data_IF_344010889735
#
_entry.id   IF_344010889735
#
_cell.length_a   1.000
_cell.length_b   1.000
_cell.length_c   1.000
_cell.angle_alpha   90.00
_cell.angle_beta   90.00
_cell.angle_gamma   90.00
#
_symmetry.space_group_name_H-M   'P 1'
#
loop_
_entity.id
_entity.type
_entity.pdbx_description
1 polymer ?
#
# COMPACT_ATOMS: atom_id res chain seq x y z
N UNK A 1 45.00 16.44 27.02
CA UNK A 1 44.31 17.65 26.10
C UNK A 1 43.92 17.31 24.83
N UNK A 2 43.06 17.60 24.56
CA UNK A 2 41.69 17.55 23.04
C UNK A 2 42.29 16.29 21.94
N UNK A 3 41.42 14.96 22.12
CA UNK A 3 41.45 14.39 21.12
C UNK A 3 39.85 14.12 21.22
N UNK A 4 38.81 14.57 21.09
CA UNK A 4 37.26 14.32 20.98
C UNK A 4 36.49 14.94 20.07
N UNK A 5 36.43 15.39 19.08
CA UNK A 5 35.69 16.02 18.02
C UNK A 5 36.27 15.84 16.78
N UNK A 6 35.96 14.29 16.58
CA UNK A 6 35.86 13.72 14.68
C UNK A 6 34.88 12.68 14.90
N UNK A 7 33.80 12.24 14.97
CA UNK A 7 33.26 11.37 14.57
C UNK A 7 31.34 11.43 14.37
N UNK A 8 30.77 13.04 14.09
CA UNK A 8 29.54 13.06 14.00
C UNK A 8 29.22 13.59 12.91
N UNK A 9 30.70 14.17 11.99
CA UNK A 9 30.29 14.57 10.82
C UNK A 9 29.82 13.80 9.10
N UNK A 10 30.45 12.24 9.49
CA UNK A 10 29.99 11.55 8.87
C UNK A 10 28.50 10.74 8.82
N UNK A 11 27.65 10.57 10.03
CA UNK A 11 26.89 10.44 10.07
C UNK A 11 25.80 11.63 9.36
N UNK A 12 25.88 12.77 9.36
CA UNK A 12 25.02 13.62 9.35
C UNK A 12 24.24 13.91 7.66
N UNK A 13 25.28 13.04 6.62
CA UNK A 13 24.90 13.10 5.50
C UNK A 13 24.21 12.00 4.83
N UNK A 14 24.08 10.95 5.73
CA UNK A 14 22.89 9.87 5.75
C UNK A 14 21.69 9.82 6.24
N UNK A 15 21.90 10.57 6.89
CA UNK A 15 20.43 10.85 7.45
C UNK A 15 19.75 11.87 6.64
N UNK A 16 20.07 12.83 5.70
CA UNK A 16 19.48 13.89 5.54
C UNK A 16 18.92 13.57 3.91
N UNK A 17 19.16 12.19 3.54
CA UNK A 17 18.68 11.77 2.09
C UNK A 17 17.50 10.99 3.13
N UNK A 18 17.49 10.82 4.09
CA UNK A 18 16.01 9.56 4.39
C UNK A 18 15.67 10.80 5.18
N UNK A 19 15.67 11.62 5.55
CA UNK A 19 14.88 12.88 5.78
C UNK A 19 14.20 13.49 4.55
N UNK A 20 14.90 13.72 3.19
CA UNK A 20 14.17 13.91 1.94
C UNK A 20 13.08 13.05 1.42
N UNK A 21 13.79 12.03 1.61
CA UNK A 21 12.69 10.98 1.16
C UNK A 21 11.33 10.88 1.71
N UNK A 22 11.56 10.59 3.30
CA UNK A 22 10.18 11.08 4.05
C UNK A 22 9.51 12.08 3.77
N UNK A 23 9.92 13.35 3.35
CA UNK A 23 9.20 14.77 3.08
C UNK A 23 8.71 14.49 2.29
N UNK A 24 9.40 13.91 1.02
CA UNK A 24 8.54 13.41 -0.28
C UNK A 24 7.37 12.19 -0.03
N UNK A 25 7.57 11.42 0.61
CA UNK A 25 6.31 10.70 0.66
C UNK A 25 5.40 11.02 1.62
N UNK A 26 5.34 12.31 2.69
CA UNK A 26 4.55 12.76 3.42
C UNK A 26 3.88 13.72 2.90
N UNK A 27 4.62 14.68 1.60
CA UNK A 27 4.11 14.89 0.31
C UNK A 27 3.23 14.75 -0.58
N UNK A 28 3.73 13.57 -1.07
CA UNK A 28 3.21 12.86 -2.24
C UNK A 28 1.86 12.09 -0.84
N UNK A 29 1.51 12.08 -0.04
CA UNK A 29 0.18 11.30 0.83
C UNK A 29 -0.62 12.21 0.42
N UNK A 30 0.02 13.52 0.96
CA UNK A 30 -1.30 15.28 1.20
C UNK A 30 -1.44 15.06 -0.13
N UNK A 31 -0.54 14.69 -1.34
CA UNK A 31 -1.12 15.21 -2.96
C UNK A 31 -2.22 13.71 -3.44
N UNK A 32 -2.14 12.88 -2.89
CA UNK A 32 -2.36 11.58 -3.13
C UNK A 32 -3.38 10.68 -2.79
N UNK A 33 -2.98 10.61 -1.29
CA UNK A 33 -3.72 9.91 -0.56
C UNK A 33 -4.53 10.66 0.60
N UNK A 34 -4.85 12.26 0.18
CA UNK A 34 -5.62 13.16 0.69
C UNK A 34 -5.53 13.11 2.18
N UNK A 35 -4.35 12.99 2.57
CA UNK A 35 -3.56 12.95 4.19
C UNK A 35 -3.92 14.31 4.34
N UNK A 36 -4.57 14.67 5.64
CA UNK A 36 -4.89 16.36 5.86
C UNK A 36 -3.40 16.92 6.10
N UNK A 37 -3.76 17.92 5.74
CA UNK A 37 -2.46 18.86 6.17
C UNK A 37 -2.10 18.83 7.96
N UNK A 38 -2.91 18.71 9.16
CA UNK A 38 -3.02 18.61 10.16
C UNK A 38 -2.30 17.45 10.59
N UNK A 39 -2.38 16.22 9.91
CA UNK A 39 -1.44 15.11 9.77
C UNK A 39 -0.50 14.92 9.96
N UNK A 40 0.05 15.63 8.68
CA UNK A 40 1.54 15.49 8.11
C UNK A 40 2.62 14.98 9.25
N UNK A 41 2.63 16.36 10.16
CA UNK A 41 3.87 16.20 11.37
C UNK A 41 3.61 14.65 12.18
N UNK A 42 2.24 14.68 12.56
CA UNK A 42 2.03 13.07 13.37
C UNK A 42 2.54 12.10 12.40
N UNK A 43 2.15 11.88 11.16
CA UNK A 43 2.10 10.47 10.28
C UNK A 43 4.04 11.02 10.27
N UNK A 44 4.57 12.04 9.76
CA UNK A 44 6.15 12.08 10.24
C UNK A 44 6.58 11.39 11.20
N UNK A 45 6.38 11.76 11.81
CA UNK A 45 6.97 11.53 13.23
C UNK A 45 6.29 9.93 13.90
N UNK A 46 5.84 9.31 13.20
CA UNK A 46 5.11 7.68 13.19
C UNK A 46 6.15 6.88 12.66
N UNK A 47 6.58 7.89 11.79
CA UNK A 47 7.94 7.15 10.13
C UNK A 47 9.18 7.21 11.01
N UNK A 48 9.50 8.58 11.68
CA UNK A 48 10.29 8.37 12.40
C UNK A 48 10.62 7.50 14.00
N UNK A 49 9.47 7.83 14.66
CA UNK A 49 9.40 6.21 16.11
C UNK A 49 9.96 5.26 15.28
N UNK A 50 9.42 4.39 14.00
CA UNK A 50 9.66 3.29 13.79
C UNK A 50 11.40 2.82 13.48
N UNK A 51 12.07 4.27 13.11
CA UNK A 51 13.65 3.83 12.61
C UNK A 51 14.42 4.71 13.97
N UNK A 52 13.43 5.10 15.14
CA UNK A 52 14.32 5.67 16.27
C UNK A 52 14.95 6.80 15.75
N UNK A 53 14.50 7.88 14.77
CA UNK A 53 15.18 8.92 14.19
C UNK A 53 14.94 10.07 15.52
N UNK A 54 15.55 10.84 16.46
CA UNK A 54 15.54 10.85 17.36
C UNK A 54 15.59 12.97 17.13
N UNK A 55 16.08 13.51 15.69
CA UNK A 55 16.19 14.59 15.03
C UNK A 55 16.16 14.74 13.72
N UNK A 56 15.08 15.95 13.47
CA UNK A 56 15.03 16.55 12.11
C UNK A 56 15.60 17.56 11.80
N UNK A 57 15.23 17.75 10.44
CA UNK A 57 15.96 18.85 9.76
C UNK A 57 15.11 18.69 8.33
N UNK A 58 14.01 19.96 8.77
CA UNK A 58 12.91 19.98 7.37
C UNK A 58 14.17 19.95 5.71
N UNK A 59 13.04 19.40 5.30
CA UNK A 59 14.56 19.22 3.79
C UNK A 59 13.70 19.96 2.57
N UNK A 60 12.38 20.67 3.02
CA UNK A 60 11.25 20.63 1.73
C UNK A 60 11.37 20.20 0.50
N UNK A 61 12.01 18.61 0.91
CA UNK A 61 11.54 17.96 -0.64
C UNK A 61 10.08 17.63 -0.95
N UNK A 62 9.38 17.70 -2.09
CA UNK A 62 8.38 17.63 -2.31
C UNK A 62 8.70 16.17 -3.62
N UNK A 63 7.27 15.71 -4.18
CA UNK A 63 7.11 15.05 -5.12
C UNK A 63 5.75 14.54 -5.92
N UNK A 64 6.17 15.07 -7.38
CA UNK A 64 5.02 15.41 -8.64
C UNK A 64 4.90 13.67 -9.11
N UNK A 65 5.47 12.72 -8.17
CA UNK A 65 5.25 11.14 -8.89
C UNK A 65 3.37 11.29 -8.62
N UNK A 66 2.82 10.52 -9.47
CA UNK A 66 2.02 9.90 -9.73
C UNK A 66 1.76 8.60 -9.28
N UNK A 67 2.90 7.52 -8.80
CA UNK A 67 2.73 6.25 -8.48
C UNK A 67 3.81 6.18 -7.53
N UNK A 68 4.16 5.66 -6.29
CA UNK A 68 4.80 5.31 -5.13
C UNK A 68 6.26 4.41 -5.92
N UNK A 69 6.20 4.20 -6.47
CA UNK A 69 7.05 2.87 -6.91
C UNK A 69 8.71 3.76 -6.84
N UNK A 70 8.92 4.80 -6.85
CA UNK A 70 9.83 5.30 -7.31
C UNK A 70 10.32 6.24 -6.09
N UNK A 71 9.53 6.82 -5.35
CA UNK A 71 9.68 7.05 -3.60
C UNK A 71 10.00 6.30 -2.92
N UNK A 72 9.53 5.19 -3.11
CA UNK A 72 9.88 3.92 -2.23
C UNK A 72 10.77 3.45 -2.90
N UNK A 73 11.15 3.44 -3.51
CA UNK A 73 12.89 3.02 -4.41
C UNK A 73 14.04 4.10 -3.82
N UNK A 74 13.73 5.25 -3.42
CA UNK A 74 14.76 6.48 -2.99
C UNK A 74 14.81 6.15 -1.45
N UNK A 75 13.22 6.00 -1.04
CA UNK A 75 13.72 6.07 0.52
C UNK A 75 14.43 4.81 0.80
N UNK A 76 13.59 3.19 0.27
CA UNK A 76 14.86 2.48 0.69
C UNK A 76 15.92 2.51 0.55
N UNK A 77 16.49 2.63 -0.60
CA UNK A 77 18.35 2.66 -1.10
C UNK A 77 18.58 3.96 0.59
N UNK A 78 18.20 5.06 0.31
CA UNK A 78 18.63 6.06 1.54
C UNK A 78 18.60 5.54 3.11
N UNK A 79 17.75 4.84 3.44
CA UNK A 79 17.56 3.62 4.44
C UNK A 79 18.44 2.59 4.80
N UNK A 80 18.47 1.77 3.22
CA UNK A 80 20.08 1.10 3.84
C UNK A 80 21.53 1.61 3.81
N UNK A 81 21.88 2.93 3.13
CA UNK A 81 22.79 3.43 2.96
C UNK A 81 22.89 4.33 4.77
N UNK A 82 21.67 4.48 4.92
CA UNK A 82 22.05 5.16 6.42
C UNK A 82 22.18 3.81 7.70
N UNK A 83 21.80 2.75 7.32
CA UNK A 83 21.86 1.51 8.20
C UNK A 83 20.71 1.39 8.74
N UNK A 84 19.53 1.60 8.56
CA UNK A 84 18.04 1.78 9.37
C UNK A 84 17.76 0.40 9.24
N UNK A 85 17.50 0.06 7.89
CA UNK A 85 17.71 -1.38 7.89
C UNK A 85 18.41 -2.43 6.70
N UNK A 86 18.27 -4.23 6.57
CA UNK A 86 19.14 -4.07 5.42
C UNK A 86 17.86 -3.73 3.90
N UNK A 87 18.88 -4.67 2.96
CA UNK A 87 18.21 -4.26 1.66
C UNK A 87 17.38 -5.42 1.38
N UNK A 88 17.15 -6.68 2.01
CA UNK A 88 16.03 -7.85 2.10
C UNK A 88 15.02 -6.89 3.06
N UNK A 89 14.68 -6.43 3.87
CA UNK A 89 13.82 -6.03 4.44
C UNK A 89 13.09 -4.61 4.21
N UNK A 90 13.76 -3.99 3.16
CA UNK A 90 13.30 -3.05 2.25
C UNK A 90 11.84 -2.76 1.78
N UNK A 91 11.33 -4.06 1.55
CA UNK A 91 9.74 -4.36 0.85
C UNK A 91 8.56 -4.41 2.45
N UNK A 92 9.66 -5.04 3.34
CA UNK A 92 8.23 -4.77 4.34
C UNK A 92 8.29 -3.50 4.91
N UNK A 93 9.05 -2.97 5.48
CA UNK A 93 9.67 -1.46 6.15
C UNK A 93 8.98 -0.31 4.40
N UNK A 94 8.92 -0.61 3.62
CA UNK A 94 8.16 0.23 2.33
C UNK A 94 6.67 0.25 2.83
N UNK A 95 6.53 -1.42 2.63
CA UNK A 95 4.75 -1.59 3.23
C UNK A 95 4.50 -1.15 4.58
N UNK A 96 5.13 -1.10 5.56
CA UNK A 96 4.74 -0.53 6.98
C UNK A 96 4.35 0.97 6.64
N UNK A 97 5.69 1.89 6.10
CA UNK A 97 5.40 3.45 5.96
C UNK A 97 3.90 3.51 4.83
N UNK A 98 4.07 3.05 4.15
CA UNK A 98 2.72 3.10 3.26
C UNK A 98 1.36 2.81 3.62
N UNK A 99 1.65 2.28 4.79
CA UNK A 99 0.71 1.83 5.67
C UNK A 99 -0.18 2.89 6.72
N UNK A 100 1.52 3.60 7.45
CA UNK A 100 1.41 4.36 7.84
C UNK A 100 0.19 6.05 7.15
N UNK A 101 1.04 6.14 5.78
CA UNK A 101 0.78 7.21 4.95
C UNK A 101 -0.97 7.04 4.49
N UNK A 102 -1.25 6.10 4.36
CA UNK A 102 -2.83 5.75 3.91
C UNK A 102 -3.76 6.06 5.01
N UNK A 103 -4.51 7.05 4.45
CA UNK A 103 -5.97 6.87 5.56
C UNK A 103 -6.45 5.95 5.91
N UNK A 104 -7.19 5.73 6.64
CA UNK A 104 -7.89 5.02 8.21
C UNK A 104 -9.52 4.18 7.15
N UNK A 105 -9.70 3.12 7.09
CA UNK A 105 -11.05 2.85 6.59
C UNK A 105 -12.18 3.53 6.31
N UNK A 106 -12.15 4.46 7.68
CA UNK A 106 -13.17 5.11 7.45
C UNK A 106 -13.08 6.56 6.64
N UNK A 107 -12.06 6.98 6.87
CA UNK A 107 -11.61 8.47 6.17
C UNK A 107 -11.92 7.72 4.67
N UNK A 108 -11.56 6.60 3.80
CA UNK A 108 -11.96 6.30 2.86
C UNK A 108 -12.98 6.35 2.25
N UNK A 109 -13.70 5.33 3.27
CA UNK A 109 -15.02 5.22 2.88
C UNK A 109 -16.12 6.85 3.02
N UNK A 110 -15.44 7.64 3.77
CA UNK A 110 -16.71 8.94 4.48
C UNK A 110 -16.19 9.73 2.74
N UNK A 111 -14.45 9.64 2.04
CA UNK A 111 -14.11 10.28 0.90
C UNK A 111 -14.52 9.82 -0.24
N UNK A 112 -15.11 8.38 -0.33
CA UNK A 112 -15.64 7.68 -1.31
C UNK A 112 -16.80 8.33 -1.53
N UNK A 113 -18.00 7.83 -0.59
CA UNK A 113 -19.41 8.12 -0.12
C UNK A 113 -19.64 9.94 -0.77
N UNK A 114 -18.56 10.61 -0.82
CA UNK A 114 -18.33 12.00 -0.99
C UNK A 114 -18.24 12.58 -2.51
N UNK A 115 -17.09 11.67 -2.77
CA UNK A 115 -17.04 11.60 -4.65
C UNK A 115 -18.42 10.98 -5.20
N UNK A 116 -19.01 9.90 -4.48
CA UNK A 116 -20.21 9.54 -5.32
C UNK A 116 -21.43 10.40 -5.08
N UNK A 117 -21.49 11.14 -3.81
CA UNK A 117 -22.35 11.90 -3.79
C UNK A 117 -21.89 13.26 -5.23
N UNK A 118 -21.32 13.66 -5.34
CA UNK A 118 -20.97 14.64 -6.17
C UNK A 118 -20.69 14.17 -7.36
N UNK A 119 -20.38 13.08 -7.63
CA UNK A 119 -19.91 13.21 -9.10
C UNK A 119 -20.78 11.70 -9.31
N UNK A 120 -20.84 10.51 -8.94
CA UNK A 120 -21.91 9.60 -9.18
C UNK A 120 -20.79 8.19 -8.79
N UNK A 121 -21.24 7.30 -8.85
CA UNK A 121 -20.75 6.11 -8.26
C UNK A 121 -19.50 5.52 -9.39
N UNK A 122 -19.64 5.78 -10.06
CA UNK A 122 -18.50 5.97 -11.47
C UNK A 122 -17.26 6.37 -11.74
N UNK A 123 -16.97 7.85 -10.68
CA UNK A 123 -15.89 8.41 -10.78
C UNK A 123 -15.18 7.95 -9.08
N UNK A 124 -16.22 7.67 -8.53
CA UNK A 124 -16.28 7.26 -7.08
C UNK A 124 -15.39 6.39 -7.06
N UNK A 125 -15.97 5.03 -7.95
CA UNK A 125 -14.94 3.88 -8.30
C UNK A 125 -13.48 4.31 -8.90
N UNK A 126 -13.70 4.98 -9.65
CA UNK A 126 -12.23 5.80 -10.32
C UNK A 126 -11.26 6.37 -9.23
N UNK A 127 -11.59 7.00 -8.54
CA UNK A 127 -11.14 7.58 -7.18
C UNK A 127 -10.46 6.66 -6.43
N UNK A 128 -11.43 5.74 -6.08
CA UNK A 128 -10.80 4.59 -5.25
C UNK A 128 -10.19 3.61 -5.78
N UNK A 129 -10.17 3.40 -6.92
CA UNK A 129 -8.68 2.55 -7.85
C UNK A 129 -7.68 3.34 -8.11
N UNK A 130 -7.27 4.92 -8.03
CA UNK A 130 -5.99 5.33 -7.91
C UNK A 130 -5.81 6.26 -6.74
N UNK A 131 -6.66 5.89 -5.68
CA UNK A 131 -5.95 5.99 -4.11
C UNK A 131 -5.74 4.36 -4.11
N UNK A 132 -6.07 3.09 -4.65
CA UNK A 132 -5.43 2.30 -4.34
C UNK A 132 -4.06 1.64 -5.25
N UNK A 133 -3.49 2.63 -6.09
CA UNK A 133 -2.35 2.49 -6.43
C UNK A 133 -2.01 3.02 -6.14
N UNK A 134 -2.18 4.35 -5.28
CA UNK A 134 -1.25 5.38 -4.57
C UNK A 134 -0.79 5.29 -3.40
N UNK A 135 -1.96 4.14 -2.70
CA UNK A 135 -1.13 3.69 -1.64
C UNK A 135 -0.34 2.30 -1.50
N UNK A 136 -0.11 2.22 -2.86
CA UNK A 136 0.74 0.99 -3.34
C UNK A 136 -0.12 -0.46 -2.60
N UNK A 137 -1.35 -0.60 -2.84
CA UNK A 137 -1.90 -1.68 -2.30
C UNK A 137 -2.10 -2.49 -4.16
N UNK A 138 -2.57 -1.77 -5.25
CA UNK A 138 -2.67 -1.53 -6.58
C UNK A 138 -1.02 -2.18 -7.33
N UNK A 139 -0.70 -2.93 -7.29
CA UNK A 139 1.07 -2.55 -7.56
C UNK A 139 0.96 -2.40 -9.26
N UNK A 140 0.68 -1.37 -9.87
CA UNK A 140 0.01 -0.93 -11.12
C UNK A 140 1.63 -0.33 -11.82
N UNK A 141 3.08 -0.19 -11.06
CA UNK A 141 3.86 -0.13 -11.68
C UNK A 141 4.48 -1.41 -11.80
N UNK A 142 4.20 -2.77 -11.27
CA UNK A 142 4.44 -3.95 -11.50
C UNK A 142 3.78 -4.54 -13.21
N UNK A 143 1.82 -4.25 -13.02
CA UNK A 143 1.51 -4.64 -13.44
C UNK A 143 1.48 -3.98 -15.36
N UNK A 144 1.59 -2.51 -15.35
CA UNK A 144 2.14 -2.10 -16.65
C UNK A 144 3.31 -2.69 -17.26
N UNK A 145 3.94 -3.87 -17.02
CA UNK A 145 4.88 -4.20 -17.40
C UNK A 145 4.72 -5.56 -17.84
N UNK A 146 3.51 -6.22 -17.45
CA UNK A 146 3.27 -7.17 -17.75
C UNK A 146 2.81 -7.77 -19.46
N UNK A 147 4.16 -8.84 -19.99
CA UNK A 147 3.64 -8.92 -21.06
C UNK A 147 2.12 -9.77 -21.47
N UNK A 148 2.22 -8.88 -22.67
CA UNK A 148 0.11 -9.39 -23.25
C UNK A 148 1.17 -9.73 -24.45
N UNK A 149 0.00 -10.72 -25.45
CA UNK A 149 0.05 -11.42 -26.83
C UNK A 149 -0.87 -12.59 -26.99
N UNK A 150 -1.00 -12.15 -27.86
CA UNK A 150 -2.33 -12.62 -28.44
C UNK A 150 -2.49 -14.23 -29.31
N UNK A 151 -2.75 -15.29 -28.87
CA UNK A 151 -2.48 -16.50 -29.18
C UNK A 151 -3.75 -17.12 -29.38
N UNK A 152 -4.21 -17.51 -30.83
CA UNK A 152 -5.47 -18.75 -30.94
C UNK A 152 -7.04 -17.77 -30.60
N UNK A 153 -6.77 -16.70 -31.01
CA UNK A 153 -8.04 -15.67 -30.23
C UNK A 153 -8.06 -15.37 -28.58
N UNK A 154 -7.00 -15.93 -27.78
CA UNK A 154 -6.82 -15.78 -26.58
C UNK A 154 -5.76 -14.46 -25.86
N UNK A 155 -6.09 -13.82 -25.14
CA UNK A 155 -5.14 -12.89 -24.74
C UNK A 155 -4.54 -12.91 -23.47
N UNK A 156 -3.37 -13.30 -23.64
CA UNK A 156 -2.23 -14.05 -22.79
C UNK A 156 -1.53 -12.85 -22.20
N UNK A 157 -1.76 -13.30 -21.02
CA UNK A 157 -0.93 -12.34 -19.58
C UNK A 157 0.14 -12.90 -18.77
N UNK A 158 1.70 -12.49 -18.79
CA UNK A 158 2.38 -13.14 -17.83
C UNK A 158 2.21 -11.94 -16.53
N UNK A 159 1.86 -12.20 -15.29
CA UNK A 159 1.74 -11.71 -14.23
C UNK A 159 2.87 -11.70 -13.54
N UNK A 160 3.75 -10.50 -13.84
CA UNK A 160 5.02 -10.67 -13.14
C UNK A 160 4.76 -10.04 -11.32
N UNK A 161 3.83 -9.68 -10.97
CA UNK A 161 3.38 -8.56 -9.57
C UNK A 161 3.04 -10.20 -9.06
N UNK A 162 2.60 -11.21 -9.27
CA UNK A 162 2.13 -12.43 -8.55
C UNK A 162 3.09 -13.54 -8.32
N UNK A 163 3.58 -13.47 -6.50
CA UNK A 163 5.05 -14.56 -6.49
C UNK A 163 4.32 -15.93 -6.41
N UNK A 164 3.55 -16.78 -7.42
CA UNK A 164 3.19 -17.86 -6.95
C UNK A 164 4.23 -18.75 -7.33
N UNK A 165 5.17 -18.54 -8.03
CA UNK A 165 6.12 -19.55 -8.43
C UNK A 165 7.52 -19.66 -7.06
N UNK A 166 7.79 -18.99 -6.61
CA UNK A 166 8.70 -18.70 -5.70
C UNK A 166 7.86 -19.80 -4.05
N UNK A 167 6.98 -19.94 -4.07
CA UNK A 167 6.23 -20.37 -2.78
C UNK A 167 5.08 -20.92 -2.60
N UNK A 168 4.62 -22.21 -3.64
CA UNK A 168 3.41 -22.70 -3.72
C UNK A 168 3.27 -23.26 -2.47
N UNK A 169 4.23 -23.91 -1.75
CA UNK A 169 4.10 -24.61 -0.41
C UNK A 169 4.05 -23.57 0.86
N UNK A 170 4.39 -22.09 1.02
CA UNK A 170 3.74 -21.03 1.20
C UNK A 170 2.85 -20.77 1.40
N UNK A 171 2.10 -20.65 0.12
CA UNK A 171 0.80 -20.14 -0.43
C UNK A 171 -0.02 -21.17 0.14
N UNK A 172 -0.19 -22.41 0.14
CA UNK A 172 -1.07 -23.17 0.62
C UNK A 172 -0.95 -23.24 1.81
N UNK A 173 0.40 -23.02 3.22
CA UNK A 173 0.51 -22.95 4.26
C UNK A 173 -0.17 -21.50 4.68
N UNK A 174 -0.24 -20.82 3.85
CA UNK A 174 -0.41 -19.23 4.52
C UNK A 174 -2.00 -18.82 4.25
N UNK A 175 -2.73 -19.84 3.78
CA UNK A 175 -4.41 -19.69 3.56
C UNK A 175 -4.80 -19.81 5.10
N UNK A 176 -4.16 -20.95 5.93
CA UNK A 176 -4.82 -21.09 7.05
C UNK A 176 -4.12 -20.46 8.51
N UNK A 177 -4.53 -18.97 9.00
CA UNK A 177 -4.22 -18.47 9.93
C UNK A 177 -4.36 -19.45 10.89
N UNK A 178 -3.61 -19.75 12.24
CA UNK A 178 -4.06 -20.75 12.88
C UNK A 178 -4.20 -19.59 14.23
N UNK A 179 -5.38 -20.38 14.51
CA UNK A 179 -6.65 -19.16 15.14
C UNK A 179 -7.46 -18.39 14.44
N UNK A 180 -7.71 -18.54 12.65
CA UNK A 180 -8.84 -18.71 12.30
C UNK A 180 -9.18 -16.48 12.19
N UNK A 181 -7.94 -16.20 12.12
CA UNK A 181 -8.44 -14.52 12.18
C UNK A 181 -7.59 -14.38 11.67
N UNK A 182 -7.48 -13.25 9.94
CA UNK A 182 -8.45 -12.96 9.03
C UNK A 182 -8.88 -14.47 8.37
N UNK A 183 -10.42 -14.23 8.58
CA UNK A 183 -10.94 -15.55 7.88
C UNK A 183 -10.51 -16.42 7.01
N UNK A 184 -10.34 -15.63 6.17
CA UNK A 184 -9.86 -15.81 4.73
C UNK A 184 -9.02 -14.85 4.26
N UNK A 185 -8.22 -14.50 2.95
CA UNK A 185 -7.43 -13.82 2.57
C UNK A 185 -8.17 -12.52 1.75
N UNK A 186 -9.69 -12.69 1.39
CA UNK A 186 -10.51 -11.79 1.09
C UNK A 186 -11.11 -11.05 1.98
N UNK A 187 -11.19 -11.31 3.03
CA UNK A 187 -12.39 -10.97 4.27
C UNK A 187 -11.82 -9.39 4.41
N UNK A 188 -12.80 -7.86 4.80
CA UNK A 188 -12.66 -7.09 5.22
C UNK A 188 -11.72 -6.86 6.46
N UNK A 189 -11.73 -7.66 7.45
CA UNK A 189 -11.08 -8.05 8.45
C UNK A 189 -9.33 -8.37 8.37
N UNK A 190 -8.89 -8.31 6.95
CA UNK A 190 -7.71 -8.00 6.32
C UNK A 190 -7.31 -6.43 6.46
N UNK A 191 -7.79 -5.37 6.57
CA UNK A 191 -7.99 -4.02 6.29
C UNK A 191 -6.33 -3.80 7.57
N UNK A 192 -5.80 -3.55 7.04
CA UNK A 192 -4.49 -3.06 7.84
C UNK A 192 -3.87 -4.39 8.35
N UNK A 193 -4.26 -5.25 8.19
CA UNK A 193 -3.49 -6.58 8.58
C UNK A 193 -2.06 -6.92 8.09
N UNK A 194 -1.19 -6.85 9.04
CA UNK A 194 0.75 -6.91 8.73
C UNK A 194 0.55 -8.22 8.47
N UNK A 195 -0.11 -9.39 8.82
CA UNK A 195 0.61 -10.76 9.20
C UNK A 195 0.20 -11.38 7.54
N UNK A 196 -0.41 -10.48 6.44
CA UNK A 196 -0.65 -10.96 5.37
C UNK A 196 -0.23 -9.91 4.38
N UNK A 197 0.67 -8.87 4.41
CA UNK A 197 0.59 -7.85 3.76
C UNK A 197 -0.52 -6.81 3.45
N UNK A 198 -1.09 -6.64 3.99
CA UNK A 198 -2.52 -6.03 3.78
C UNK A 198 -2.46 -4.86 4.67
N UNK A 199 -1.62 -4.35 4.89
CA UNK A 199 -1.62 -2.96 5.69
C UNK A 199 -2.32 -1.65 5.24
N UNK A 200 -2.15 -1.44 3.55
CA UNK A 200 -2.77 -0.85 2.75
C UNK A 200 -4.08 -1.41 2.24
N UNK A 201 -4.24 -2.45 2.27
CA UNK A 201 -5.85 -2.83 1.95
C UNK A 201 -6.95 -1.77 2.51
N UNK A 202 -7.69 -1.38 1.06
CA UNK A 202 -8.90 -0.48 1.64
C UNK A 202 -10.59 -1.44 0.76
N UNK A 203 -11.72 -1.20 1.83
CA UNK A 203 -12.46 -1.43 1.42
C UNK A 203 -13.42 -0.72 1.47
N UNK A 204 -14.83 -0.59 0.54
CA UNK A 204 -16.31 0.07 0.21
C UNK A 204 -17.08 -0.98 0.73
N UNK A 205 -17.87 -0.81 1.55
CA UNK A 205 -19.10 -1.21 2.08
C UNK A 205 -20.29 -0.82 0.79
N UNK A 206 -20.76 -2.13 0.42
CA UNK A 206 -21.61 -1.87 -0.63
C UNK A 206 -22.83 -3.09 -0.29
N UNK A 207 -24.56 -3.22 -0.12
CA UNK A 207 -25.17 -3.59 -0.78
C UNK A 207 -25.93 -3.92 -1.33
N UNK A 208 -25.91 -5.28 -2.08
CA UNK A 208 -26.64 -6.14 -2.92
C UNK A 208 -27.87 -7.10 -2.71
N UNK A 209 -28.96 -6.23 -3.44
CA UNK A 209 -30.13 -6.85 -2.60
C UNK A 209 -30.36 -6.41 -1.24
N UNK A 210 -30.65 -7.48 -0.60
CA UNK A 210 -30.87 -7.01 1.14
C UNK A 210 -29.39 -7.58 1.87
N UNK A 211 -28.75 -7.59 0.77
CA UNK A 211 -27.23 -9.11 1.58
C UNK A 211 -26.01 -7.48 2.07
N UNK A 212 -25.00 -7.53 3.06
CA UNK A 212 -23.96 -6.80 3.44
C UNK A 212 -22.78 -7.46 2.50
N UNK A 213 -21.89 -6.46 1.56
CA UNK A 213 -20.85 -6.85 1.11
C UNK A 213 -20.20 -5.61 0.71
N UNK A 214 -18.99 -6.25 0.72
CA UNK A 214 -17.70 -4.85 0.19
C UNK A 214 -16.77 -4.96 -1.28
N UNK A 215 -16.44 -4.09 -1.86
CA UNK A 215 -15.62 -3.84 -3.13
C UNK A 215 -14.25 -3.73 -2.52
N UNK A 216 -13.61 -4.59 -2.80
CA UNK A 216 -11.98 -4.46 -3.25
C UNK A 216 -10.96 -4.45 -4.80
N UNK A 217 -10.22 -4.02 -4.73
CA UNK A 217 -9.47 -4.00 -6.04
C UNK A 217 -8.68 -5.32 -5.77
N UNK A 218 -7.96 -5.75 -6.51
CA UNK A 218 -7.01 -6.89 -6.82
C UNK A 218 -5.37 -6.26 -6.81
N UNK A 219 -4.92 -6.27 -5.86
CA UNK A 219 -3.26 -6.16 -5.86
C UNK A 219 -2.31 -6.46 -7.58
N UNK A 220 -2.77 -7.79 -7.54
CA UNK A 220 -2.52 -8.51 -8.89
C UNK A 220 -3.19 -8.54 -9.80
N UNK A 221 -3.93 -7.67 -10.10
CA UNK A 221 -5.24 -8.10 -10.98
C UNK A 221 -4.60 -8.31 -12.53
N UNK A 222 -5.62 -9.07 -13.72
CA UNK A 222 -5.22 -8.97 -14.83
C UNK A 222 -5.76 -7.92 -15.85
N UNK A 223 -6.65 -7.01 -15.96
CA UNK A 223 -7.03 -5.94 -16.56
C UNK A 223 -7.11 -5.36 -15.14
N UNK A 224 -7.36 -3.34 -16.01
CA UNK A 224 -7.42 -2.29 -15.64
C UNK A 224 -8.52 -2.42 -14.78
N UNK A 225 -8.59 -1.61 -13.40
CA UNK A 225 -9.40 -1.91 -12.20
C UNK A 225 -9.62 -3.02 -11.91
N UNK A 226 -9.51 -4.42 -12.34
CA UNK A 226 -9.71 -5.65 -11.68
C UNK A 226 -10.75 -5.69 -9.87
N UNK A 227 -11.30 -5.36 -10.09
CA UNK A 227 -12.48 -5.29 -8.52
C UNK A 227 -12.70 -6.86 -8.35
N UNK A 228 -12.84 -6.83 -7.56
CA UNK A 228 -13.81 -8.14 -6.27
C UNK A 228 -14.83 -7.88 -5.55
N UNK A 229 -15.75 -7.93 -5.70
CA UNK A 229 -16.90 -7.96 -4.79
C UNK A 229 -17.13 -9.59 -3.92
N UNK A 230 -17.28 -8.74 -2.55
CA UNK A 230 -17.13 -9.96 -1.94
C UNK A 230 -18.61 -9.69 -0.93
N UNK A 231 -19.59 -10.97 -0.53
CA UNK A 231 -20.16 -11.33 0.27
C UNK A 231 -19.17 -11.03 1.76
N UNK A 232 -20.18 -10.11 2.71
CA UNK A 232 -19.65 -9.45 4.10
C UNK A 232 -19.81 -10.90 4.98
N UNK A 233 -20.08 -11.88 5.00
CA UNK A 233 -20.79 -13.31 4.95
C UNK A 233 -19.87 -14.62 4.92
N UNK A 234 -19.57 -14.96 5.84
CA UNK A 234 -18.54 -16.16 5.20
C UNK A 234 -19.42 -17.16 4.90
N UNK A 235 -19.49 -17.31 3.40
CA UNK A 235 -20.50 -18.74 2.99
C UNK A 235 -19.39 -19.44 1.95
N UNK A 236 -19.55 -20.43 2.20
CA UNK A 236 -18.91 -21.58 1.15
C UNK A 236 -18.54 -21.28 0.00
N UNK A 237 -17.90 -21.07 -0.90
CA UNK A 237 -17.69 -21.06 -2.16
C UNK A 237 -18.08 -22.40 -3.15
N UNK A 238 -19.60 -22.70 -3.19
CA UNK A 238 -20.02 -23.84 -3.83
C UNK A 238 -21.03 -22.81 -4.65
N UNK A 239 -21.42 -23.48 -5.96
CA UNK A 239 -22.60 -23.17 -6.96
C UNK A 239 -24.06 -24.04 -6.45
N UNK A 240 -24.78 -23.56 -6.20
CA UNK A 240 -26.21 -24.39 -6.05
C UNK A 240 -26.89 -23.81 -6.62
N UNK A 241 -28.31 -24.16 -6.97
CA UNK A 241 -28.82 -24.39 -7.90
C UNK A 241 -30.14 -23.40 -7.00
N UNK A 242 -30.11 -22.34 -7.25
CA UNK A 242 -31.76 -21.35 -6.63
C UNK A 242 -32.67 -21.69 -7.23
#
# INVERSE_FOLDING_TARGET
ISTEEKKDDCACGGLDAVYASIDALVDFARKRLELDPRDADWTRNRIFELFSLDSYRPTGATSDDTLPDDLLTRFRAAAVAAGLFDADEGPVYADIVMGMLSGTPSAVQDRFEAVEREHGGMEAMRWFYDYCVANNYVKKGVLDKNPRFDSHGLVITINLAKPEFKNMKKAAAGNSVAGGYPACTICHENEGFAGRNKRTLRTIPATLGDEPWFWQFSPYGYFYQHGICVNDEHTPMHVSRS
#
